data_IF_898422169513
#
_entry.id   IF_898422169513
#
_cell.length_a   1.000
_cell.length_b   1.000
_cell.length_c   1.000
_cell.angle_alpha   90.00
_cell.angle_beta   90.00
_cell.angle_gamma   90.00
#
_symmetry.space_group_name_H-M   'P 1'
#
loop_
_entity.id
_entity.type
_entity.pdbx_description
1 polymer ?
#
# COMPACT_ATOMS: atom_id res chain seq x y z
N UNK A 1 -13.57 -0.16 -4.67
CA UNK A 1 -12.89 -1.39 -3.72
C UNK A 1 -12.05 -2.27 -2.93
N UNK A 2 -11.66 -2.67 -2.55
CA UNK A 2 -11.24 -4.32 -2.14
C UNK A 2 -11.79 -4.42 -0.79
N UNK A 3 -12.57 -5.27 -0.87
CA UNK A 3 -12.97 -6.06 0.61
C UNK A 3 -12.77 -7.77 0.68
N UNK A 4 -12.43 -8.13 1.79
CA UNK A 4 -12.29 -9.69 1.51
C UNK A 4 -13.58 -10.63 1.78
N UNK A 5 -13.47 -11.13 0.82
CA UNK A 5 -14.60 -12.59 1.54
C UNK A 5 -15.09 -12.61 2.58
N UNK A 6 -16.46 -12.49 2.98
CA UNK A 6 -17.21 -12.59 4.39
C UNK A 6 -18.27 -13.30 4.54
N UNK A 7 -18.86 -13.53 5.99
CA UNK A 7 -19.91 -14.31 5.61
C UNK A 7 -21.26 -13.08 6.01
N UNK A 8 -22.02 -13.16 4.80
CA UNK A 8 -23.12 -12.12 5.03
C UNK A 8 -24.04 -12.73 6.10
N UNK A 9 -24.59 -11.82 6.93
CA UNK A 9 -25.13 -11.95 8.46
C UNK A 9 -26.23 -11.39 8.37
N UNK A 10 -26.71 -10.19 7.59
CA UNK A 10 -27.93 -9.76 7.36
C UNK A 10 -28.46 -9.37 5.86
N UNK A 11 -29.70 -9.14 5.81
CA UNK A 11 -29.96 -8.47 4.67
C UNK A 11 -31.07 -7.41 4.85
N UNK A 12 -31.46 -6.19 4.20
CA UNK A 12 -32.98 -5.44 4.42
C UNK A 12 -33.16 -4.18 3.63
N UNK A 13 -33.84 -3.59 3.45
CA UNK A 13 -34.06 -2.48 2.55
C UNK A 13 -34.12 -1.19 3.79
N UNK A 14 -33.35 -0.32 3.66
CA UNK A 14 -33.35 0.85 4.73
C UNK A 14 -32.29 2.08 4.32
N UNK A 15 -32.20 2.34 5.36
CA UNK A 15 -30.86 3.86 5.24
C UNK A 15 -29.41 3.15 5.90
N UNK A 16 -28.45 4.05 5.79
CA UNK A 16 -27.17 3.81 6.23
C UNK A 16 -27.28 3.94 7.80
N UNK A 17 -27.64 4.61 7.93
CA UNK A 17 -28.13 5.18 9.56
C UNK A 17 -28.78 3.76 10.44
N UNK A 18 -29.22 3.08 9.70
CA UNK A 18 -29.90 2.25 10.48
C UNK A 18 -29.27 1.07 10.42
N UNK A 19 -27.46 0.96 10.05
CA UNK A 19 -27.03 -0.10 10.08
C UNK A 19 -26.27 -0.09 11.71
N UNK A 20 -26.33 -1.37 12.18
CA UNK A 20 -25.90 -1.54 13.61
C UNK A 20 -24.54 -2.57 13.52
N UNK A 21 -23.75 -1.84 12.93
CA UNK A 21 -22.39 -2.77 12.85
C UNK A 21 -21.45 -2.20 13.45
N UNK A 22 -21.01 -3.10 14.57
CA UNK A 22 -19.19 -2.36 15.21
C UNK A 22 -18.29 -2.75 14.07
N UNK A 23 -17.59 -3.19 13.52
CA UNK A 23 -17.25 -3.50 12.14
C UNK A 23 -17.60 -4.84 11.30
N UNK A 24 -16.99 -4.48 9.93
CA UNK A 24 -17.50 -4.84 9.08
C UNK A 24 -17.26 -3.85 7.65
N UNK A 25 -18.55 -4.43 6.94
CA UNK A 25 -18.88 -3.85 5.61
C UNK A 25 -20.10 -4.01 5.34
N UNK A 26 -20.65 -3.09 4.42
CA UNK A 26 -22.20 -3.52 3.92
C UNK A 26 -21.81 -3.18 2.23
N UNK A 27 -22.65 -3.93 1.50
CA UNK A 27 -22.72 -3.70 0.28
C UNK A 27 -24.32 -3.46 0.55
N UNK A 28 -24.09 -2.08 -0.78
CA UNK A 28 -25.52 -1.26 -1.06
C UNK A 28 -25.61 -0.80 -2.55
N UNK A 29 -26.90 -1.50 -3.04
CA UNK A 29 -27.82 -0.98 -4.45
C UNK A 29 -28.73 -0.39 -4.02
N UNK A 30 -28.72 1.06 -5.12
CA UNK A 30 -29.72 1.88 -4.84
C UNK A 30 -30.47 1.88 -6.57
N UNK A 31 -31.47 1.47 -6.70
CA UNK A 31 -32.51 2.10 -7.93
C UNK A 31 -33.21 3.35 -7.98
N UNK A 32 -32.95 4.24 -8.31
CA UNK A 32 -34.02 5.49 -8.46
C UNK A 32 -34.08 5.75 -10.30
N UNK A 33 -34.39 6.78 -10.10
CA UNK A 33 -35.04 7.74 -11.45
C UNK A 33 -33.43 7.86 -12.32
N UNK A 34 -32.80 8.83 -11.89
CA UNK A 34 -31.23 8.53 -11.98
C UNK A 34 -30.26 7.49 -12.29
N UNK A 35 -30.57 5.81 -11.81
CA UNK A 35 -29.54 5.35 -12.51
C UNK A 35 -29.53 3.89 -11.34
N UNK A 36 -28.62 3.29 -12.03
CA UNK A 36 -27.84 2.19 -10.80
C UNK A 36 -27.22 2.42 -10.07
N UNK A 37 -26.66 2.47 -9.26
CA UNK A 37 -26.09 2.65 -8.02
C UNK A 37 -25.51 1.18 -7.32
N UNK A 38 -24.30 0.83 -7.03
CA UNK A 38 -23.30 0.08 -6.31
C UNK A 38 -22.48 0.41 -5.55
N UNK A 39 -22.49 -0.37 -4.18
CA UNK A 39 -21.19 0.65 -3.47
C UNK A 39 -21.01 -0.36 -2.32
N UNK A 40 -19.99 0.07 -1.65
CA UNK A 40 -19.33 -0.66 -0.18
C UNK A 40 -19.22 0.65 0.65
N UNK A 41 -19.61 0.13 1.96
CA UNK A 41 -19.24 1.23 2.93
C UNK A 41 -18.84 0.34 3.84
N UNK A 42 -17.62 0.40 4.60
CA UNK A 42 -16.65 -0.26 5.63
C UNK A 42 -17.06 0.33 7.16
N UNK A 43 -17.69 -0.13 7.75
CA UNK A 43 -17.53 0.32 9.52
C UNK A 43 -16.32 0.03 10.44
N UNK A 44 -15.76 0.60 11.05
CA UNK A 44 -15.01 0.23 12.53
C UNK A 44 -15.26 1.34 13.38
N UNK A 45 -15.66 0.58 14.52
CA UNK A 45 -15.85 0.93 16.25
C UNK A 45 -17.28 1.48 15.95
N UNK A 46 -18.13 0.80 14.59
CA UNK A 46 -19.80 1.33 14.83
C UNK A 46 -20.06 2.65 13.92
N UNK A 47 -18.63 3.22 13.17
CA UNK A 47 -18.98 4.39 12.44
C UNK A 47 -18.33 4.15 11.27
N UNK A 48 -18.69 4.58 9.77
CA UNK A 48 -18.37 4.71 8.41
C UNK A 48 -16.61 4.86 8.57
N UNK A 49 -16.13 4.29 7.49
CA UNK A 49 -14.43 4.53 7.73
C UNK A 49 -14.40 4.89 6.34
N UNK A 50 -14.71 3.85 5.41
CA UNK A 50 -14.55 3.84 4.13
C UNK A 50 -15.85 4.06 3.40
N UNK A 51 -16.00 4.83 2.30
CA UNK A 51 -17.00 4.47 1.15
C UNK A 51 -17.03 4.52 -0.42
N UNK A 52 -16.98 3.50 -1.01
CA UNK A 52 -16.99 3.37 -2.63
C UNK A 52 -18.75 3.46 -2.91
N UNK A 53 -18.86 4.06 -3.96
CA UNK A 53 -20.47 4.01 -4.98
C UNK A 53 -19.72 4.20 -6.56
N UNK A 54 -20.63 3.18 -7.00
CA UNK A 54 -20.25 3.16 -8.62
C UNK A 54 -21.84 3.22 -9.16
N UNK A 55 -21.81 4.47 -10.09
CA UNK A 55 -22.64 4.68 -11.07
C UNK A 55 -22.37 3.53 -11.98
N UNK A 56 -23.42 2.60 -11.91
CA UNK A 56 -23.38 1.44 -13.37
C UNK A 56 -23.32 1.79 -14.49
N UNK A 57 -24.56 2.99 -15.24
CA UNK A 57 -24.80 3.63 -16.76
C UNK A 57 -23.50 4.58 -16.99
N UNK A 58 -22.97 5.13 -16.00
CA UNK A 58 -21.93 6.41 -16.35
C UNK A 58 -20.45 5.71 -16.20
N UNK A 59 -20.43 4.30 -15.17
CA UNK A 59 -18.90 3.80 -15.09
C UNK A 59 -18.17 4.88 -14.34
N UNK A 60 -18.85 5.63 -13.58
CA UNK A 60 -18.49 6.90 -12.66
C UNK A 60 -18.08 6.37 -11.26
N UNK A 61 -17.07 6.57 -10.73
CA UNK A 61 -16.93 6.18 -9.23
C UNK A 61 -16.96 7.19 -8.25
N UNK A 62 -17.40 7.47 -6.98
CA UNK A 62 -17.64 8.02 -6.45
C UNK A 62 -16.88 7.28 -5.03
N UNK A 63 -15.89 8.36 -4.05
CA UNK A 63 -15.09 7.87 -3.06
C UNK A 63 -15.40 8.53 -1.45
N UNK A 64 -14.88 7.94 -0.74
CA UNK A 64 -14.91 8.68 0.70
C UNK A 64 -16.22 9.60 1.24
N UNK A 65 -16.06 10.25 1.78
CA UNK A 65 -17.20 11.79 1.47
C UNK A 65 -18.05 11.66 0.98
N UNK A 66 -17.54 12.02 -0.39
CA UNK A 66 -18.29 12.26 -1.45
C UNK A 66 -19.25 10.86 -2.07
N UNK A 67 -19.04 9.17 -1.73
CA UNK A 67 -19.59 8.49 -1.92
C UNK A 67 -20.54 8.29 -0.40
N UNK A 68 -20.12 8.83 0.30
CA UNK A 68 -21.49 8.82 1.47
C UNK A 68 -22.16 9.40 1.50
N UNK A 69 -22.42 10.72 1.40
CA UNK A 69 -23.21 11.95 1.45
C UNK A 69 -24.14 11.29 0.42
N UNK A 70 -24.16 10.69 -0.83
CA UNK A 70 -24.90 10.45 -1.77
C UNK A 70 -25.90 9.58 -1.14
N UNK A 71 -25.18 8.00 -0.29
CA UNK A 71 -26.55 7.62 0.13
C UNK A 71 -26.89 7.43 1.28
N UNK A 72 -26.39 8.45 2.29
CA UNK A 72 -26.82 8.23 3.60
C UNK A 72 -28.28 8.61 3.73
N UNK A 73 -28.72 9.62 2.92
CA UNK A 73 -30.34 9.71 3.54
C UNK A 73 -31.46 8.98 1.82
N UNK A 74 -30.61 7.76 1.60
CA UNK A 74 -31.50 6.81 0.61
C UNK A 74 -31.99 5.72 0.93
N UNK A 75 -33.33 5.24 0.51
CA UNK A 75 -33.73 3.78 0.42
C UNK A 75 -32.49 2.78 -0.23
N UNK A 76 -32.15 1.71 0.76
CA UNK A 76 -30.82 1.54 -0.14
C UNK A 76 -31.03 0.06 0.12
N UNK A 77 -30.78 -0.90 -0.85
CA UNK A 77 -30.92 -2.48 -1.00
C UNK A 77 -29.49 -2.71 0.22
N UNK A 78 -29.57 -3.49 1.40
CA UNK A 78 -28.28 -3.27 2.30
C UNK A 78 -28.15 -4.80 2.68
N UNK A 79 -26.94 -5.06 2.07
CA UNK A 79 -26.30 -6.67 2.53
C UNK A 79 -25.48 -6.41 3.57
N UNK A 80 -25.21 -7.49 4.50
CA UNK A 80 -24.04 -6.88 6.00
C UNK A 80 -23.25 -8.03 5.71
N UNK A 81 -21.94 -7.65 5.76
CA UNK A 81 -20.66 -8.18 6.61
C UNK A 81 -19.83 -8.21 7.20
N UNK A 82 -20.00 -9.47 8.12
CA UNK A 82 -19.09 -9.22 9.41
C UNK A 82 -17.65 -8.91 9.15
N UNK A 83 -16.50 -8.06 9.75
CA UNK A 83 -15.28 -8.48 9.85
C UNK A 83 -15.00 -8.25 11.18
N UNK A 84 -13.74 -8.79 11.35
CA UNK A 84 -12.58 -8.29 12.93
C UNK A 84 -12.22 -7.30 12.42
N UNK A 85 -12.02 -6.52 13.84
CA UNK A 85 -11.30 -5.54 13.89
C UNK A 85 -9.78 -4.85 13.04
N UNK A 86 -9.21 -6.48 12.84
CA UNK A 86 -8.01 -6.38 12.24
C UNK A 86 -8.29 -6.95 10.78
N UNK A 87 -9.30 -7.24 10.62
CA UNK A 87 -9.73 -7.41 9.08
C UNK A 87 -9.94 -6.06 8.33
N UNK A 88 -10.85 -5.45 8.87
CA UNK A 88 -11.31 -3.51 8.62
C UNK A 88 -9.76 -3.07 9.09
N UNK A 89 -9.09 -3.07 9.69
CA UNK A 89 -7.94 -1.88 10.30
C UNK A 89 -6.66 -2.72 8.52
N UNK A 90 -7.02 -3.74 7.68
CA UNK A 90 -6.09 -3.97 6.78
C UNK A 90 -7.17 -3.55 5.45
N UNK A 91 -8.30 -3.35 5.83
CA UNK A 91 -9.33 -3.06 4.58
C UNK A 91 -8.91 -1.92 4.27
N UNK A 92 -9.13 -0.77 5.40
CA UNK A 92 -8.19 0.61 5.74
C UNK A 92 -7.08 0.90 4.78
N UNK A 93 -6.03 0.29 5.39
CA UNK A 93 -4.60 0.03 4.86
C UNK A 93 -4.82 0.08 3.51
N UNK A 94 -5.47 -1.03 2.59
CA UNK A 94 -5.03 -1.13 1.26
C UNK A 94 -6.56 0.10 0.37
N UNK A 95 -6.93 0.83 0.91
CA UNK A 95 -8.18 1.33 0.80
C UNK A 95 -8.24 2.41 1.00
N UNK A 96 -6.85 3.58 1.23
CA UNK A 96 -6.87 4.75 1.33
C UNK A 96 -7.74 5.93 0.76
N UNK A 97 -7.56 5.53 -0.63
CA UNK A 97 -8.54 6.72 -1.75
C UNK A 97 -9.96 6.46 -0.80
N UNK A 98 -10.35 5.76 -0.27
CA UNK A 98 -11.40 5.77 0.15
C UNK A 98 -12.30 5.75 1.47
N UNK A 99 -11.07 6.70 2.28
CA UNK A 99 -10.97 6.60 3.67
C UNK A 99 -12.04 8.45 3.67
N UNK A 100 -12.77 7.82 4.92
CA UNK A 100 -13.90 9.17 4.77
C UNK A 100 -13.55 10.03 5.77
N UNK A 101 -13.37 11.64 5.13
CA UNK A 101 -12.80 12.23 5.93
C UNK A 101 -11.08 12.68 5.15
N UNK A 102 -10.46 11.94 4.35
CA UNK A 102 -8.82 12.16 4.11
C UNK A 102 -9.34 13.89 3.30
N UNK A 103 -10.71 14.69 2.90
CA UNK A 103 -10.71 15.96 2.81
C UNK A 103 -11.12 17.02 4.01
N UNK A 104 -9.72 17.09 4.60
CA UNK A 104 -9.64 18.17 5.63
C UNK A 104 -8.70 18.24 6.57
N UNK A 105 -7.27 18.46 5.12
CA UNK A 105 -5.96 19.11 5.69
C UNK A 105 -6.27 20.46 6.39
N UNK A 106 -6.74 21.15 7.29
CA UNK A 106 -6.83 22.21 8.02
C UNK A 106 -5.91 21.99 9.70
N UNK A 107 -5.05 22.00 9.53
CA UNK A 107 -3.88 21.69 10.98
C UNK A 107 -4.89 22.17 12.16
N UNK A 108 -4.15 20.79 12.67
CA UNK A 108 -4.63 20.20 14.35
C UNK A 108 -3.44 19.69 14.85
N UNK A 109 -2.18 20.11 15.46
CA UNK A 109 -1.32 19.40 15.72
C UNK A 109 -1.79 18.46 16.92
N UNK A 110 -1.79 17.00 16.94
CA UNK A 110 -1.89 16.49 18.32
C UNK A 110 -0.31 15.63 18.80
N UNK A 111 -0.09 15.79 19.37
CA UNK A 111 0.93 14.75 20.48
C UNK A 111 0.43 13.56 20.73
N UNK A 112 1.11 12.76 19.55
CA UNK A 112 0.84 11.61 19.81
C UNK A 112 2.29 11.18 19.57
N UNK A 113 2.91 10.87 20.54
CA UNK A 113 4.06 9.44 20.93
C UNK A 113 3.81 8.03 20.61
N UNK A 114 3.90 7.93 19.11
CA UNK A 114 3.41 6.61 19.37
C UNK A 114 5.20 6.14 17.86
N UNK A 115 6.08 5.37 18.35
CA UNK A 115 7.40 5.36 17.27
C UNK A 115 6.62 4.27 16.40
N UNK A 116 6.46 4.51 15.70
CA UNK A 116 6.13 4.08 13.93
C UNK A 116 6.58 5.25 13.25
N UNK A 117 7.99 5.35 12.75
CA UNK A 117 8.63 6.38 11.90
C UNK A 117 8.12 5.45 10.60
N UNK A 118 7.19 6.68 9.71
CA UNK A 118 6.60 6.57 8.54
C UNK A 118 7.68 8.02 8.20
N UNK A 119 9.00 7.31 7.23
CA UNK A 119 10.07 8.70 7.11
C UNK A 119 10.18 8.77 5.52
N UNK A 120 9.58 9.67 4.56
CA UNK A 120 9.46 10.02 3.32
C UNK A 120 11.30 9.90 2.78
N UNK A 121 11.70 9.04 2.22
CA UNK A 121 12.51 9.14 1.25
C UNK A 121 12.55 9.17 0.02
N UNK A 122 13.54 10.14 -0.67
CA UNK A 122 14.01 10.36 -2.22
C UNK A 122 14.42 9.05 -2.93
N UNK A 123 15.18 8.37 -2.36
CA UNK A 123 15.65 6.72 -3.39
C UNK A 123 15.66 5.93 -2.22
N UNK A 124 14.39 4.91 -2.91
CA UNK A 124 14.10 3.68 -2.26
C UNK A 124 15.45 2.34 -1.41
N UNK A 125 16.47 2.83 -2.64
CA UNK A 125 17.48 1.99 -2.87
C UNK A 125 18.47 2.62 -2.42
N UNK A 126 18.99 3.60 -2.36
CA UNK A 126 19.45 4.05 -1.63
C UNK A 126 19.70 4.03 0.06
N UNK A 127 18.25 4.58 0.66
CA UNK A 127 17.39 4.20 1.79
C UNK A 127 18.13 3.14 2.43
N UNK A 128 17.58 1.92 1.51
CA UNK A 128 17.91 0.53 1.89
C UNK A 128 19.49 0.07 2.13
N UNK A 129 20.46 0.81 1.00
CA UNK A 129 21.88 0.54 0.70
C UNK A 129 22.33 1.16 2.55
N UNK A 130 22.16 2.26 2.71
CA UNK A 130 22.43 3.14 3.68
C UNK A 130 21.85 2.58 5.74
N UNK A 131 21.02 1.04 5.67
CA UNK A 131 20.92 0.20 6.39
C UNK A 131 21.91 -0.40 6.91
N UNK A 132 22.71 0.23 7.51
CA UNK A 132 23.81 -0.86 8.25
C UNK A 132 23.40 -1.43 9.33
N UNK A 133 23.41 -3.10 9.44
CA UNK A 133 23.16 -3.94 10.53
C UNK A 133 21.69 -3.92 10.48
N UNK A 134 20.90 -3.99 9.75
CA UNK A 134 19.49 -4.11 9.98
C UNK A 134 18.71 -5.72 8.99
N UNK A 135 18.11 -6.34 10.03
CA UNK A 135 17.86 -7.67 9.84
C UNK A 135 16.18 -7.62 9.76
N UNK A 136 15.48 -7.79 8.86
CA UNK A 136 13.71 -7.07 8.71
C UNK A 136 13.63 -6.80 7.39
N UNK A 137 12.28 -6.45 7.32
CA UNK A 137 11.48 -5.80 6.14
C UNK A 137 11.73 -4.92 6.01
N UNK A 138 11.50 -3.85 4.87
CA UNK A 138 11.93 -2.66 4.46
C UNK A 138 10.35 -3.00 3.34
N UNK A 139 8.89 -1.68 4.50
CA UNK A 139 7.53 -1.65 3.24
C UNK A 139 8.03 -0.37 2.52
N UNK A 140 7.71 0.01 1.42
CA UNK A 140 7.40 1.51 0.97
C UNK A 140 6.22 1.44 0.13
N UNK A 141 5.72 2.49 0.35
CA UNK A 141 4.63 2.69 -0.95
C UNK A 141 4.90 4.22 -1.55
N UNK A 142 4.44 4.63 -2.58
CA UNK A 142 4.46 5.58 -3.40
C UNK A 142 3.22 5.92 -4.14
N UNK A 143 3.35 6.63 -5.40
CA UNK A 143 2.19 6.39 -6.09
C UNK A 143 1.98 5.26 -7.25
N UNK A 144 1.26 4.71 -7.31
CA UNK A 144 1.18 3.67 -8.01
C UNK A 144 2.34 2.25 -7.80
N UNK A 145 2.89 2.47 -6.54
CA UNK A 145 4.25 2.11 -6.17
C UNK A 145 3.92 1.36 -4.68
N UNK A 146 4.50 -0.23 -4.54
CA UNK A 146 4.76 -0.78 -3.41
C UNK A 146 5.90 -1.78 -3.80
N UNK A 147 6.60 -1.45 -2.35
CA UNK A 147 8.03 -2.86 -2.21
C UNK A 147 7.76 -3.17 -1.03
N UNK A 148 8.29 -4.49 -0.97
CA UNK A 148 8.43 -5.18 0.00
C UNK A 148 10.07 -5.24 0.07
N UNK A 149 11.09 -5.34 0.57
CA UNK A 149 12.77 -5.51 1.06
C UNK A 149 12.54 -5.79 1.94
N UNK A 150 13.49 -6.93 1.88
CA UNK A 150 13.81 -8.22 3.03
C UNK A 150 14.98 -7.79 3.18
N UNK A 151 15.65 -7.78 4.50
CA UNK A 151 16.68 -7.53 4.67
C UNK A 151 17.69 -8.53 5.89
N UNK A 152 18.89 -9.09 5.39
CA UNK A 152 19.33 -9.84 6.46
C UNK A 152 20.65 -9.20 6.63
N UNK A 153 21.17 -8.57 8.18
CA UNK A 153 22.23 -7.75 8.48
C UNK A 153 22.78 -6.84 7.53
N UNK A 154 21.75 -6.09 6.95
CA UNK A 154 22.11 -4.98 5.97
C UNK A 154 22.00 -5.60 4.49
N UNK A 155 22.07 -6.49 4.17
CA UNK A 155 21.95 -6.40 2.85
C UNK A 155 20.37 -7.44 2.14
N UNK A 156 20.13 -6.78 0.92
CA UNK A 156 18.85 -7.31 0.55
C UNK A 156 19.40 -8.99 0.62
N UNK A 157 18.28 -9.59 0.69
CA UNK A 157 17.88 -11.07 0.28
C UNK A 157 16.70 -11.11 -0.70
N UNK A 158 15.79 -10.46 -0.24
CA UNK A 158 14.54 -10.67 -0.93
C UNK A 158 14.30 -9.29 -2.04
N UNK A 159 13.08 -9.35 -2.51
CA UNK A 159 12.24 -8.09 -3.52
C UNK A 159 11.50 -8.43 -3.70
N UNK A 160 10.10 -7.74 -3.32
CA UNK A 160 9.27 -7.49 -4.27
C UNK A 160 8.50 -6.36 -4.31
N UNK A 161 8.43 -5.85 -5.48
CA UNK A 161 7.66 -4.39 -5.35
C UNK A 161 6.28 -4.96 -6.78
N UNK A 162 5.26 -3.87 -6.43
CA UNK A 162 4.05 -3.74 -7.86
C UNK A 162 4.70 -2.03 -8.05
N UNK A 163 4.32 -2.37 -9.29
CA UNK A 163 4.99 -1.04 -10.03
C UNK A 163 3.58 -1.13 -11.17
N UNK A 164 2.67 -0.23 -11.62
CA UNK A 164 1.65 0.04 -12.63
C UNK A 164 0.95 -0.90 -12.42
N UNK A 165 0.62 -1.74 -11.42
CA UNK A 165 -0.02 -2.77 -11.30
C UNK A 165 0.46 -4.08 -11.87
N UNK A 166 1.37 -3.95 -12.05
CA UNK A 166 2.33 -5.56 -12.27
C UNK A 166 3.21 -5.62 -10.70
N UNK A 167 3.18 -7.17 -10.77
CA UNK A 167 4.24 -7.32 -9.67
C UNK A 167 5.67 -8.27 -9.86
N UNK A 168 6.67 -7.58 -9.53
CA UNK A 168 7.85 -8.32 -9.94
C UNK A 168 8.52 -8.16 -8.29
N UNK A 169 9.19 -9.83 -8.63
CA UNK A 169 9.56 -10.17 -7.26
C UNK A 169 11.53 -10.48 -7.70
N UNK A 170 12.37 -10.56 -6.35
CA UNK A 170 13.19 -11.62 -6.84
C UNK A 170 14.02 -10.12 -7.39
N UNK A 171 15.08 -10.50 -8.21
CA UNK A 171 16.35 -9.75 -8.76
C UNK A 171 15.65 -8.76 -9.64
N UNK A 172 14.51 -9.09 -10.34
CA UNK A 172 13.72 -8.13 -11.08
C UNK A 172 12.78 -6.81 -10.52
N UNK A 173 12.24 -7.09 -8.99
CA UNK A 173 11.91 -5.98 -8.19
C UNK A 173 13.20 -5.29 -7.67
N UNK A 174 14.66 -5.45 -7.94
CA UNK A 174 15.54 -4.74 -7.56
C UNK A 174 15.53 -3.42 -8.56
N UNK A 175 14.75 -3.42 -9.59
CA UNK A 175 15.07 -2.23 -10.64
C UNK A 175 14.40 -1.43 -10.05
N UNK A 176 13.67 -1.55 -9.73
CA UNK A 176 11.76 -0.33 -9.39
C UNK A 176 12.24 0.23 -8.08
N UNK A 177 13.56 -0.03 -7.21
CA UNK A 177 13.48 0.45 -5.82
C UNK A 177 14.23 2.14 -6.32
N UNK A 178 14.78 2.40 -7.15
CA UNK A 178 14.73 3.66 -7.77
C UNK A 178 13.75 4.82 -7.63
N UNK A 179 13.00 4.98 -6.50
CA UNK A 179 11.90 5.21 -6.80
C UNK A 179 11.56 6.50 -5.01
N UNK A 180 10.58 7.55 -5.23
CA UNK A 180 10.54 8.50 -3.95
C UNK A 180 9.74 7.55 -3.13
N UNK A 181 9.08 7.77 -2.05
CA UNK A 181 8.76 6.88 -1.08
C UNK A 181 8.85 6.99 0.04
N UNK A 182 7.20 7.03 0.97
CA UNK A 182 6.71 6.73 2.18
C UNK A 182 7.60 5.25 2.83
N UNK A 183 8.39 4.66 3.43
CA UNK A 183 9.25 3.70 4.13
C UNK A 183 8.91 3.81 5.43
N UNK A 184 8.76 2.16 5.54
CA UNK A 184 8.09 1.73 7.10
C UNK A 184 9.25 0.53 7.11
N UNK A 185 10.07 0.81 8.62
CA UNK A 185 10.63 -0.73 8.63
C UNK A 185 10.33 -1.10 10.14
N UNK A 186 10.19 -2.77 9.42
CA UNK A 186 10.04 -3.92 10.59
C UNK A 186 11.06 -5.06 11.12
N UNK A 187 12.03 -4.35 11.98
CA UNK A 187 12.78 -5.58 12.76
C UNK A 187 12.40 -7.28 13.22
N UNK A 188 12.97 -8.03 12.49
CA UNK A 188 12.79 -9.32 13.05
C UNK A 188 14.57 -10.13 13.20
N UNK A 189 14.16 -11.04 14.39
CA UNK A 189 15.08 -11.96 14.33
C UNK A 189 16.02 -12.77 13.27
N UNK A 190 14.65 -13.06 13.00
CA UNK A 190 14.71 -14.07 11.04
C UNK A 190 14.18 -13.41 10.47
N UNK A 191 14.96 -13.48 9.23
CA UNK A 191 13.50 -13.13 8.01
C UNK A 191 13.47 -13.81 7.29
N UNK A 192 12.16 -14.53 7.38
CA UNK A 192 11.65 -15.30 6.23
C UNK A 192 11.47 -14.82 5.14
N UNK A 193 11.43 -15.38 3.76
CA UNK A 193 12.17 -14.81 2.17
C UNK A 193 11.15 -15.77 1.82
N UNK A 194 9.90 -15.07 1.06
CA UNK A 194 9.34 -16.30 0.45
C UNK A 194 10.31 -16.90 -0.87
N UNK A 195 10.59 -17.83 -1.23
CA UNK A 195 11.35 -18.52 -2.74
C UNK A 195 10.76 -17.95 -3.85
N UNK A 196 9.96 -17.00 -4.34
CA UNK A 196 9.80 -16.17 -5.71
C UNK A 196 10.27 -14.96 -5.20
N UNK A 197 10.67 -14.45 -4.21
CA UNK A 197 11.21 -13.18 -4.01
C UNK A 197 12.64 -13.23 -3.51
N UNK A 198 13.21 -14.30 -3.59
CA UNK A 198 14.23 -14.42 -2.74
C UNK A 198 15.70 -13.77 -4.25
N UNK A 199 16.36 -12.79 -3.96
CA UNK A 199 17.57 -12.07 -4.66
C UNK A 199 18.60 -13.22 -5.03
N UNK A 200 19.24 -13.92 -5.98
CA UNK A 200 20.22 -14.59 -5.90
C UNK A 200 21.53 -13.86 -6.00
N UNK A 201 22.06 -13.72 -5.26
CA UNK A 201 24.02 -13.17 -5.40
C UNK A 201 24.44 -13.42 -7.03
N UNK A 202 24.56 -12.52 -7.79
CA UNK A 202 24.96 -12.13 -9.09
C UNK A 202 26.10 -12.41 -8.66
N UNK A 203 27.10 -13.97 -8.57
CA UNK A 203 28.71 -13.76 -8.61
C UNK A 203 28.85 -12.97 -10.18
N UNK A 204 29.02 -11.33 -10.15
CA UNK A 204 29.99 -10.93 -11.50
C UNK A 204 31.26 -11.55 -10.81
N UNK A 205 31.27 -12.50 -11.44
CA UNK A 205 33.15 -13.01 -11.65
C UNK A 205 33.90 -11.40 -12.81
N UNK A 206 34.22 -11.02 -12.28
CA UNK A 206 35.07 -9.52 -12.49
C UNK A 206 36.67 -9.65 -12.90
N UNK A 207 36.81 -10.79 -12.92
CA UNK A 207 37.98 -11.80 -13.24
C UNK A 207 37.88 -12.05 -15.30
N UNK A 208 37.02 -11.94 -15.31
CA UNK A 208 36.19 -11.94 -17.20
C UNK A 208 36.51 -10.48 -17.79
N UNK A 209 36.55 -9.66 -17.42
CA UNK A 209 35.95 -8.55 -18.06
C UNK A 209 37.33 -8.08 -18.14
N UNK A 210 37.78 -8.29 -19.67
CA UNK A 210 38.89 -7.60 -20.14
C UNK A 210 38.48 -6.04 -20.37
N UNK A 211 38.57 -5.41 -19.13
CA UNK A 211 38.38 -4.07 -19.27
C UNK A 211 39.86 -3.30 -20.68
N UNK A 212 39.06 -2.16 -21.77
CA UNK A 212 39.28 -1.85 -22.56
C UNK A 212 40.45 -0.71 -22.27
N UNK A 213 41.60 -0.56 -22.76
CA UNK A 213 42.55 0.14 -22.18
C UNK A 213 42.36 1.51 -22.23
N UNK A 214 41.01 1.91 -22.99
CA UNK A 214 40.81 3.33 -22.56
C UNK A 214 39.98 3.61 -21.11
N UNK A 215 39.52 2.42 -20.56
CA UNK A 215 38.63 2.74 -19.61
C UNK A 215 39.63 2.78 -17.80
N UNK A 216 41.02 1.65 -18.60
CA UNK A 216 42.09 2.23 -17.42
C UNK A 216 42.87 2.90 -17.48
N UNK A 217 42.67 3.91 -18.79
CA UNK A 217 43.64 5.19 -18.54
C UNK A 217 42.58 6.52 -18.04
N UNK A 218 41.55 6.25 -18.07
CA UNK A 218 40.53 7.30 -17.65
C UNK A 218 40.64 7.13 -15.90
N UNK A 219 40.86 5.78 -15.43
CA UNK A 219 40.82 5.23 -13.78
C UNK A 219 42.42 5.71 -13.85
N UNK A 220 43.34 6.13 -14.22
CA UNK A 220 44.57 6.44 -13.67
C UNK A 220 44.51 7.79 -13.76
N UNK A 221 43.91 8.18 -14.63
CA UNK A 221 44.23 10.06 -14.55
C UNK A 221 43.05 10.56 -13.43
N UNK A 222 42.21 9.83 -13.21
CA UNK A 222 41.23 10.59 -12.06
C UNK A 222 41.97 10.27 -10.74
N UNK A 223 42.77 9.50 -10.56
CA UNK A 223 43.48 9.02 -9.36
C UNK A 223 44.86 10.49 -9.20
N UNK A 224 45.35 10.77 -10.53
CA UNK A 224 46.43 11.81 -10.71
C UNK A 224 46.00 13.04 -10.32
N UNK A 225 44.55 13.35 -10.46
CA UNK A 225 43.85 14.56 -9.66
C UNK A 225 43.61 14.69 -8.70
N UNK A 226 42.91 13.69 -7.69
CA UNK A 226 43.27 13.93 -6.34
C UNK A 226 44.26 13.81 -5.38
N UNK A 227 45.93 14.30 -6.26
CA UNK A 227 46.79 14.36 -5.37
C UNK A 227 47.08 16.27 -4.89
#
# INVERSE_FOLDING_TARGET
MLVPSAKKVDSFVGSIGDVKLKNGYVKVHLRDESGEYKGIVVFKDGKPALASLEEVNLRKEYRGSEALNIILNKVLEIDVYKLSRREVEIVEYFNRAYVIGAEREKEVEIPIKVEVGCERVENLEEYVNNLDNFTGVVYATGDNFTAEVYLDSGKIVGAKVTADGRTFEGNSALYYLNKSCFVRRKRKKEVEVPDSCRVEEVKVDVSSVKLDDRLRKLIQEIRQVRR
#
